data_IF_442944575795
#
_entry.id   IF_442944575795
#
_cell.length_a   1.000
_cell.length_b   1.000
_cell.length_c   1.000
_cell.angle_alpha   90.00
_cell.angle_beta   90.00
_cell.angle_gamma   90.00
#
_symmetry.space_group_name_H-M   'P 1'
#
loop_
_entity.id
_entity.type
_entity.pdbx_description
1 polymer ?
#
# COMPACT_ATOMS: atom_id res chain seq x y z
N UNK A 1 42.93 -5.90 24.72
CA UNK A 1 43.02 -4.21 24.49
C UNK A 1 41.54 -4.16 23.65
N UNK A 2 41.06 -3.50 25.09
CA UNK A 2 39.87 -2.71 24.64
C UNK A 2 39.65 -1.73 23.84
N UNK A 3 38.77 -1.92 22.54
CA UNK A 3 38.73 -0.41 21.85
C UNK A 3 36.73 -0.65 22.04
N UNK A 4 37.02 0.36 22.85
CA UNK A 4 35.87 1.40 23.14
C UNK A 4 35.32 1.67 21.49
N UNK A 5 34.16 0.94 21.65
CA UNK A 5 33.45 1.35 19.77
C UNK A 5 32.62 2.49 20.61
N UNK A 6 32.92 3.66 20.65
CA UNK A 6 32.51 5.19 20.52
C UNK A 6 31.15 4.84 18.78
N UNK A 7 30.14 4.97 19.18
CA UNK A 7 29.00 5.09 18.20
C UNK A 7 29.16 6.49 17.11
N UNK A 8 30.14 5.75 16.08
CA UNK A 8 30.33 7.10 15.31
C UNK A 8 28.88 6.97 14.86
N UNK A 9 27.99 8.10 14.74
CA UNK A 9 27.14 8.62 13.72
C UNK A 9 27.65 8.88 12.64
N UNK A 10 27.23 8.13 11.71
CA UNK A 10 27.95 8.04 10.22
C UNK A 10 28.45 9.72 9.62
N UNK A 11 29.21 10.16 8.90
CA UNK A 11 29.56 11.06 8.31
C UNK A 11 28.18 11.44 7.25
N UNK A 12 27.85 12.36 7.59
CA UNK A 12 26.39 13.05 6.62
C UNK A 12 27.11 13.51 5.59
N UNK A 13 26.04 12.31 4.64
CA UNK A 13 25.83 12.02 3.12
C UNK A 13 25.06 13.67 2.47
N UNK A 14 25.47 14.23 1.23
CA UNK A 14 24.46 15.01 0.77
C UNK A 14 23.35 14.71 0.26
N UNK A 15 22.15 14.34 1.07
CA UNK A 15 20.92 14.32 0.81
C UNK A 15 20.32 14.19 -0.68
N UNK A 16 19.93 12.91 -0.79
CA UNK A 16 19.61 12.26 -2.42
C UNK A 16 17.87 12.49 -2.39
N UNK A 17 17.59 14.11 -2.95
CA UNK A 17 16.16 14.29 -3.10
C UNK A 17 15.43 12.89 -3.76
N UNK A 18 14.78 12.26 -3.85
CA UNK A 18 13.52 11.62 -4.47
C UNK A 18 13.00 12.03 -6.11
N UNK A 19 13.02 11.96 -7.16
CA UNK A 19 12.62 12.52 -8.28
C UNK A 19 10.99 13.55 -8.14
N UNK A 20 10.58 14.41 -8.59
CA UNK A 20 9.46 15.14 -8.24
C UNK A 20 8.33 14.27 -8.41
N UNK A 21 8.27 13.28 -9.59
CA UNK A 21 7.04 12.07 -9.96
C UNK A 21 6.98 10.90 -8.36
N UNK A 22 8.37 10.77 -8.16
CA UNK A 22 8.42 9.39 -7.17
C UNK A 22 8.00 9.86 -5.56
N UNK A 23 7.86 8.99 -4.58
CA UNK A 23 7.47 9.85 -3.31
C UNK A 23 8.30 8.34 -2.45
N UNK A 24 9.54 8.18 -1.96
CA UNK A 24 9.59 6.92 -0.94
C UNK A 24 9.12 7.08 0.24
N UNK A 25 8.54 6.09 0.86
CA UNK A 25 7.52 5.06 1.96
C UNK A 25 8.47 4.43 2.58
N UNK A 26 8.40 4.72 3.72
CA UNK A 26 9.22 3.25 4.63
C UNK A 26 8.05 2.66 5.40
N UNK A 27 8.26 1.81 5.63
CA UNK A 27 6.99 1.06 6.65
C UNK A 27 8.03 0.29 7.74
N UNK A 28 7.65 0.25 8.69
CA UNK A 28 8.85 -0.05 10.33
C UNK A 28 8.11 -0.36 11.06
N UNK A 29 7.75 -1.57 11.66
CA UNK A 29 8.07 -1.60 13.48
C UNK A 29 9.32 -1.93 13.88
N UNK A 30 9.63 -0.82 15.18
CA UNK A 30 10.81 -0.69 15.63
C UNK A 30 10.79 -0.87 17.02
N UNK A 31 9.04 -1.82 17.77
CA UNK A 31 9.05 -2.19 19.36
C UNK A 31 9.66 -0.33 20.37
N UNK A 32 9.91 0.55 20.01
CA UNK A 32 10.47 1.65 20.66
C UNK A 32 9.17 2.00 21.50
N UNK A 33 7.61 1.46 21.52
CA UNK A 33 6.14 1.87 21.74
C UNK A 33 6.00 1.72 23.67
N UNK A 34 6.45 0.13 24.16
CA UNK A 34 5.60 -0.26 24.80
C UNK A 34 6.33 0.17 26.02
N UNK A 35 7.84 0.09 26.44
CA UNK A 35 8.36 0.37 28.17
C UNK A 35 8.71 1.68 28.17
N UNK A 36 9.27 2.03 29.40
CA UNK A 36 9.73 3.15 29.67
C UNK A 36 11.35 3.27 29.81
N UNK A 37 11.89 2.19 29.36
CA UNK A 37 13.04 1.43 29.13
C UNK A 37 13.53 2.05 28.13
N UNK A 38 13.08 1.32 26.63
CA UNK A 38 12.88 2.10 25.50
C UNK A 38 13.56 3.17 25.02
N UNK A 39 12.23 3.94 25.79
CA UNK A 39 12.33 5.15 25.53
C UNK A 39 13.89 5.70 26.12
N UNK A 40 14.11 4.98 27.02
CA UNK A 40 15.46 6.03 27.72
C UNK A 40 16.86 5.77 27.09
N UNK A 41 16.62 4.42 26.48
CA UNK A 41 17.79 4.00 25.23
C UNK A 41 17.34 3.45 24.11
N UNK A 42 17.56 4.56 23.01
CA UNK A 42 17.01 4.21 22.09
C UNK A 42 18.11 4.06 20.84
N UNK A 43 19.20 3.24 21.06
CA UNK A 43 20.53 3.30 21.02
C UNK A 43 20.60 2.04 19.18
N UNK A 44 19.47 1.97 19.16
CA UNK A 44 19.06 1.19 17.97
C UNK A 44 18.39 1.71 17.04
N UNK A 45 17.71 3.05 17.20
CA UNK A 45 17.19 4.05 16.36
C UNK A 45 18.58 4.68 15.45
N UNK A 46 19.86 4.92 15.34
CA UNK A 46 20.80 4.96 14.61
C UNK A 46 21.11 3.69 13.69
N UNK A 47 20.99 3.00 13.98
CA UNK A 47 21.04 1.49 13.45
C UNK A 47 20.06 1.31 12.70
N UNK A 48 18.93 1.62 12.30
CA UNK A 48 17.62 1.89 12.08
C UNK A 48 17.81 2.43 10.60
N UNK A 49 18.12 4.04 11.26
CA UNK A 49 18.27 4.62 10.50
C UNK A 49 19.48 4.90 9.17
N UNK A 50 20.95 3.80 9.64
CA UNK A 50 21.91 3.86 8.73
C UNK A 50 21.41 2.82 7.77
N UNK A 51 20.43 2.09 8.08
CA UNK A 51 19.85 0.93 7.50
C UNK A 51 19.01 0.96 5.97
N UNK A 52 18.33 2.08 6.71
CA UNK A 52 17.18 3.07 5.70
C UNK A 52 17.72 3.62 4.46
N UNK A 53 19.17 4.18 5.21
CA UNK A 53 19.53 5.19 4.03
C UNK A 53 20.63 4.61 3.28
N UNK A 54 21.09 3.19 3.84
CA UNK A 54 21.89 2.18 2.86
C UNK A 54 21.44 1.37 1.83
N UNK A 55 19.98 1.09 1.87
CA UNK A 55 18.97 0.55 1.40
C UNK A 55 17.52 0.72 0.30
N UNK A 56 17.78 2.05 0.54
CA UNK A 56 16.50 3.23 -0.40
C UNK A 56 17.27 4.19 -1.86
N UNK A 57 16.82 4.42 -2.64
CA UNK A 57 17.34 4.67 -3.62
C UNK A 57 17.84 6.46 -3.78
N UNK A 58 16.54 7.13 -2.91
CA UNK A 58 16.29 8.13 -2.37
C UNK A 58 16.47 8.38 -0.69
N UNK A 59 16.42 9.70 -0.09
CA UNK A 59 16.55 9.94 1.28
C UNK A 59 14.63 9.81 1.03
N UNK A 60 14.23 8.97 2.58
CA UNK A 60 13.00 8.97 2.65
C UNK A 60 12.43 10.18 2.83
N UNK A 61 11.24 10.09 2.39
CA UNK A 61 9.75 11.25 2.36
C UNK A 61 8.74 11.30 3.12
N UNK A 62 8.90 9.50 3.40
CA UNK A 62 7.43 9.59 4.65
C UNK A 62 8.06 7.85 5.14
N UNK A 63 7.90 7.98 6.33
CA UNK A 63 7.66 7.08 7.39
C UNK A 63 6.47 6.90 7.85
N UNK A 64 6.36 5.01 7.97
CA UNK A 64 5.12 5.23 8.63
C UNK A 64 5.31 3.76 9.23
N UNK A 65 5.58 4.54 10.79
CA UNK A 65 6.20 3.74 11.75
C UNK A 65 5.48 2.95 12.77
N UNK A 66 4.67 1.77 13.17
CA UNK A 66 4.61 1.18 13.96
C UNK A 66 5.38 0.89 15.48
N UNK A 67 4.86 0.68 16.59
CA UNK A 67 5.18 0.36 17.95
C UNK A 67 6.32 1.10 17.98
N UNK A 68 5.70 2.87 18.13
CA UNK A 68 6.65 4.22 18.38
C UNK A 68 5.52 5.13 19.31
N UNK A 69 5.97 5.74 20.29
CA UNK A 69 5.49 7.13 20.79
C UNK A 69 6.22 8.17 20.12
N UNK A 70 5.66 9.23 20.23
CA UNK A 70 5.83 10.37 19.81
C UNK A 70 7.31 10.71 20.32
N UNK A 71 8.21 10.44 20.86
CA UNK A 71 10.04 10.09 21.59
C UNK A 71 10.67 9.54 20.74
N UNK A 72 9.92 8.15 20.82
CA UNK A 72 10.94 7.42 19.83
C UNK A 72 10.54 8.00 18.08
N UNK A 73 9.33 8.36 17.54
CA UNK A 73 9.13 8.44 16.51
C UNK A 73 10.19 9.99 15.99
N UNK A 74 10.37 11.12 16.81
CA UNK A 74 11.12 12.42 17.31
C UNK A 74 12.28 11.70 16.73
N UNK A 75 12.95 11.02 17.42
CA UNK A 75 13.88 10.56 17.08
C UNK A 75 14.78 10.10 16.29
N UNK A 76 14.04 9.50 15.44
CA UNK A 76 14.35 8.80 14.03
C UNK A 76 14.11 10.36 12.90
N UNK A 77 13.21 11.03 13.60
CA UNK A 77 13.07 12.61 12.54
C UNK A 77 14.72 13.24 13.01
N UNK A 78 14.87 13.33 14.04
CA UNK A 78 16.15 13.84 14.36
C UNK A 78 17.56 13.09 13.48
N UNK A 79 17.37 11.88 13.61
CA UNK A 79 18.56 11.39 13.24
C UNK A 79 18.85 11.11 11.95
N UNK A 80 17.81 11.07 11.61
CA UNK A 80 17.76 11.39 9.71
C UNK A 80 17.97 12.78 9.27
N UNK A 81 17.05 14.04 9.86
CA UNK A 81 17.79 15.34 9.79
C UNK A 81 19.23 15.99 9.29
N UNK A 82 19.97 15.10 10.49
CA UNK A 82 21.11 15.01 10.88
C UNK A 82 22.24 14.39 9.90
N UNK A 83 21.58 13.40 9.10
CA UNK A 83 22.26 12.45 8.41
C UNK A 83 22.01 12.55 7.01
N UNK A 84 21.15 13.35 6.78
CA UNK A 84 20.59 13.92 5.45
C UNK A 84 20.31 15.41 4.91
N UNK A 85 20.77 16.32 6.30
CA UNK A 85 20.67 17.59 6.27
C UNK A 85 19.18 18.23 5.63
N UNK A 86 18.15 17.04 5.76
CA UNK A 86 16.83 17.28 5.23
C UNK A 86 15.94 17.48 6.45
N UNK A 87 14.88 18.35 6.48
CA UNK A 87 13.94 18.38 7.83
C UNK A 87 13.08 17.56 8.10
N UNK A 88 13.26 16.78 8.93
CA UNK A 88 11.95 15.51 9.37
C UNK A 88 11.43 16.03 10.74
N UNK A 89 10.05 15.64 10.44
CA UNK A 89 9.04 16.17 11.51
C UNK A 89 8.25 15.10 12.30
N UNK A 90 7.74 14.41 12.99
CA UNK A 90 6.26 13.94 13.78
C UNK A 90 5.17 14.51 13.02
N UNK A 91 4.45 14.25 11.74
CA UNK A 91 3.58 15.13 11.41
C UNK A 91 2.27 14.51 11.73
N UNK A 92 1.80 12.95 11.81
CA UNK A 92 0.89 12.90 12.20
C UNK A 92 0.86 11.76 13.59
N UNK A 93 -0.23 11.48 14.74
CA UNK A 93 0.26 9.67 15.36
C UNK A 93 1.26 10.46 16.25
N UNK A 94 2.08 9.77 16.81
CA UNK A 94 2.95 9.49 17.98
C UNK A 94 2.35 10.11 19.42
N UNK A 95 1.59 8.64 19.94
CA UNK A 95 1.07 9.54 20.97
C UNK A 95 2.46 9.53 22.12
N UNK A 96 2.48 10.53 23.43
CA UNK A 96 2.99 10.53 24.22
C UNK A 96 3.16 9.22 25.24
N UNK A 97 1.77 8.70 25.80
CA UNK A 97 0.84 7.72 26.16
C UNK A 97 0.36 6.93 25.55
N UNK A 98 0.61 5.71 24.44
CA UNK A 98 0.49 5.48 23.42
C UNK A 98 -1.04 4.36 23.96
N UNK A 99 -1.04 4.32 25.88
CA UNK A 99 -2.18 3.49 26.48
C UNK A 99 -3.21 4.22 26.37
N UNK A 100 -4.21 4.50 26.02
CA UNK A 100 -5.37 5.37 26.89
C UNK A 100 -6.53 4.34 27.11
N UNK A 101 -7.72 4.97 28.06
CA UNK A 101 -8.74 4.34 28.31
C UNK A 101 -9.82 5.23 28.88
N UNK A 102 -10.95 4.51 29.22
CA UNK A 102 -11.83 4.44 30.40
C UNK A 102 -11.88 3.10 31.03
N UNK A 103 -13.14 2.95 32.28
CA UNK A 103 -13.87 1.83 32.58
C UNK A 103 -13.78 1.18 31.61
N UNK A 104 -14.75 1.85 30.43
CA UNK A 104 -15.66 0.84 29.29
C UNK A 104 -14.51 0.38 28.27
N UNK A 105 -13.67 0.87 28.08
CA UNK A 105 -12.90 0.30 26.76
C UNK A 105 -11.10 1.12 27.50
N UNK A 106 -10.29 0.54 26.20
CA UNK A 106 -8.58 0.56 26.31
C UNK A 106 -8.79 0.47 24.89
N UNK A 107 -7.34 2.25 24.40
CA UNK A 107 -6.97 2.05 22.85
C UNK A 107 -6.06 2.29 23.38
N UNK A 108 -4.87 1.72 22.32
CA UNK A 108 -3.25 1.93 21.54
C UNK A 108 -2.80 2.38 21.05
N UNK A 109 -2.24 3.53 20.66
CA UNK A 109 -1.62 4.44 20.39
C UNK A 109 -0.93 4.18 19.86
N UNK A 110 0.06 3.80 19.46
CA UNK A 110 1.39 3.17 19.13
C UNK A 110 1.95 3.62 17.74
N UNK A 111 1.34 4.11 16.85
CA UNK A 111 1.90 4.46 15.37
C UNK A 111 2.13 6.06 15.54
N UNK A 112 2.75 6.22 14.12
CA UNK A 112 3.27 7.66 13.71
C UNK A 112 3.89 7.25 12.37
N UNK A 113 3.38 9.41 11.84
CA UNK A 113 3.81 9.45 10.53
C UNK A 113 5.08 10.77 10.57
N UNK A 114 6.26 9.81 9.89
CA UNK A 114 6.90 11.10 10.42
C UNK A 114 7.12 11.64 8.48
N UNK A 115 7.35 13.16 8.07
CA UNK A 115 7.59 13.41 6.71
C UNK A 115 8.79 14.27 7.21
N UNK A 116 9.87 13.98 5.80
CA UNK A 116 10.66 14.54 4.90
C UNK A 116 9.77 16.56 4.60
N UNK A 117 10.13 17.36 5.37
CA UNK A 117 9.06 18.58 5.43
C UNK A 117 10.01 19.38 3.98
N UNK A 118 11.16 18.97 3.40
CA UNK A 118 11.76 19.65 2.32
C UNK A 118 10.92 19.33 1.37
N UNK A 119 10.45 17.79 1.32
CA UNK A 119 9.55 17.49 -0.02
C UNK A 119 8.41 16.98 -0.11
N UNK A 120 7.77 17.12 1.51
CA UNK A 120 5.93 16.77 1.54
C UNK A 120 5.95 18.00 2.64
N UNK A 121 4.69 18.09 1.95
CA UNK A 121 3.46 19.19 2.56
C UNK A 121 2.33 18.70 3.03
N UNK A 122 1.84 18.67 4.49
CA UNK A 122 1.10 18.44 5.32
C UNK A 122 -0.51 19.03 4.60
N UNK A 123 -1.44 18.71 3.96
CA UNK A 123 -2.81 19.25 3.20
C UNK A 123 -3.91 18.37 3.86
N UNK A 124 -4.43 18.54 5.36
CA UNK A 124 -5.13 18.46 5.92
C UNK A 124 -4.70 17.82 7.68
N UNK A 125 -5.94 17.29 8.57
CA UNK A 125 -5.39 16.73 9.91
C UNK A 125 -5.56 15.52 9.82
N UNK A 126 -4.59 14.95 10.48
CA UNK A 126 -4.62 13.48 10.66
C UNK A 126 -5.44 13.42 11.79
N UNK A 127 -5.48 12.00 12.15
CA UNK A 127 -5.88 11.57 13.45
C UNK A 127 -5.72 10.04 13.47
N UNK A 128 -7.01 8.94 14.37
CA UNK A 128 -6.84 7.64 14.55
C UNK A 128 -8.21 7.37 14.03
N UNK A 129 -7.67 5.92 13.24
CA UNK A 129 -8.88 5.04 12.91
C UNK A 129 -8.84 3.56 13.58
N UNK A 130 -9.46 3.66 14.26
CA UNK A 130 -9.96 2.56 15.40
C UNK A 130 -10.23 1.22 14.72
N UNK A 131 -9.94 -0.14 15.19
CA UNK A 131 -10.22 -1.17 14.72
C UNK A 131 -10.08 -1.79 16.32
N UNK A 132 -11.61 -2.88 16.34
CA UNK A 132 -11.22 -3.71 17.73
C UNK A 132 -9.77 -4.77 17.87
N UNK A 133 -9.26 -4.89 18.75
CA UNK A 133 -8.32 -5.94 19.07
C UNK A 133 -8.76 -6.76 19.42
N UNK A 134 -9.11 -6.60 20.84
CA UNK A 134 -10.03 -7.69 21.52
C UNK A 134 -11.62 -7.20 21.79
N UNK A 135 -12.37 -7.95 21.45
CA UNK A 135 -13.69 -7.20 21.64
C UNK A 135 -14.28 -8.39 22.78
N UNK A 136 -13.92 -9.23 23.03
CA UNK A 136 -13.97 -10.61 23.84
C UNK A 136 -13.94 -10.13 25.23
N UNK A 137 -13.26 -9.03 26.05
CA UNK A 137 -13.24 -8.71 26.91
C UNK A 137 -13.76 -7.71 27.68
N UNK A 138 -14.23 -8.08 29.34
CA UNK A 138 -15.14 -6.91 29.80
C UNK A 138 -14.63 -5.96 29.90
N UNK A 139 -13.65 -4.99 28.93
CA UNK A 139 -13.04 -3.89 28.88
C UNK A 139 -12.68 -3.82 27.12
N UNK A 140 -12.71 -3.79 26.47
CA UNK A 140 -12.67 -4.24 25.24
C UNK A 140 -10.94 -3.36 24.45
N UNK A 141 -10.38 -3.92 24.17
CA UNK A 141 -9.21 -2.93 23.45
C UNK A 141 -9.19 -2.59 22.09
N UNK A 142 -9.12 -1.89 21.73
CA UNK A 142 -9.08 -1.21 20.00
C UNK A 142 -7.31 -0.47 20.24
N UNK A 143 -6.95 -0.46 18.43
CA UNK A 143 -5.90 -0.41 18.29
C UNK A 143 -6.53 1.00 17.60
N UNK A 144 -5.49 1.85 17.18
CA UNK A 144 -5.74 2.84 16.83
C UNK A 144 -4.30 3.05 15.72
N UNK A 145 -4.64 3.51 14.57
CA UNK A 145 -3.24 3.79 13.40
C UNK A 145 -3.82 4.93 13.14
N UNK A 146 -2.58 5.52 13.08
CA UNK A 146 -2.32 6.96 12.68
C UNK A 146 -2.27 7.31 11.19
N UNK A 147 -3.50 8.30 10.89
CA UNK A 147 -3.65 8.56 9.60
C UNK A 147 -3.12 10.33 9.39
N UNK A 148 -2.93 10.57 7.88
CA UNK A 148 -2.71 11.46 7.65
C UNK A 148 -2.47 12.02 5.99
N UNK A 149 -2.87 13.44 5.84
CA UNK A 149 -2.83 13.76 4.32
C UNK A 149 -1.52 14.49 4.18
N UNK A 150 -0.41 14.54 2.72
CA UNK A 150 0.48 14.97 2.48
C UNK A 150 0.30 15.28 1.50
N UNK A 151 1.19 16.10 0.77
CA UNK A 151 1.50 16.45 -0.57
C UNK A 151 2.72 16.71 -1.16
N UNK A 152 2.87 15.94 -2.13
CA UNK A 152 4.52 16.40 -2.63
C UNK A 152 4.55 17.46 -3.09
N UNK A 153 5.58 18.09 -2.73
CA UNK A 153 5.86 19.74 -2.70
C UNK A 153 6.44 19.84 -4.27
N UNK A 154 5.85 21.12 -4.99
CA UNK A 154 5.75 21.32 -6.12
C UNK A 154 5.24 20.29 -7.23
N UNK A 155 4.40 19.47 -6.79
CA UNK A 155 3.45 18.43 -7.49
C UNK A 155 1.67 18.63 -7.35
N UNK A 156 1.46 17.87 -7.83
CA UNK A 156 -0.57 17.50 -7.59
C UNK A 156 -0.58 16.07 -7.01
N UNK A 157 0.95 15.44 -6.41
CA UNK A 157 0.33 14.29 -5.72
C UNK A 157 0.21 14.31 -4.19
N UNK A 158 -1.02 13.66 -4.22
CA UNK A 158 -1.72 13.93 -2.55
C UNK A 158 -1.57 12.28 -2.51
N UNK A 159 -1.02 12.05 -1.33
CA UNK A 159 -1.15 10.73 -0.55
C UNK A 159 -2.14 10.90 0.42
N UNK A 160 -3.10 9.95 0.41
CA UNK A 160 -3.80 9.70 2.14
C UNK A 160 -2.77 8.43 2.46
N UNK A 161 -2.67 8.46 3.35
CA UNK A 161 -1.74 7.79 5.13
C UNK A 161 -2.03 7.58 5.64
N UNK A 162 -1.84 6.10 6.07
CA UNK A 162 -2.12 5.75 7.24
C UNK A 162 -1.02 4.59 7.81
N UNK A 163 -0.49 3.95 9.34
CA UNK A 163 0.61 3.72 9.80
C UNK A 163 0.02 2.53 10.63
N UNK A 164 -0.51 0.94 10.01
CA UNK A 164 -1.46 0.29 10.38
C UNK A 164 -0.29 -0.88 11.26
N UNK A 165 -1.49 -1.31 12.27
CA UNK A 165 -0.45 -2.35 13.17
C UNK A 165 -1.62 -4.15 13.68
N UNK A 166 -1.60 -4.12 13.07
CA UNK A 166 -2.58 -5.83 13.32
C UNK A 166 -2.39 -6.79 13.30
N UNK A 167 -2.35 -7.51 14.25
CA UNK A 167 -1.72 -8.77 14.68
C UNK A 167 -3.19 -9.56 14.61
N UNK A 168 -3.65 -10.10 13.68
CA UNK A 168 -4.43 -11.23 13.30
C UNK A 168 -4.84 -12.07 11.67
N UNK A 169 -5.80 -13.06 11.77
CA UNK A 169 -5.79 -13.85 10.36
C UNK A 169 -6.43 -13.20 9.62
N UNK A 170 -7.16 -12.20 9.71
CA UNK A 170 -8.38 -11.74 8.81
C UNK A 170 -7.93 -9.98 8.30
N UNK A 171 -6.22 -10.23 8.33
CA UNK A 171 -6.00 -8.74 7.72
C UNK A 171 -6.49 -8.35 6.30
N UNK A 172 -6.60 -8.99 5.35
CA UNK A 172 -7.65 -8.64 4.19
C UNK A 172 -8.55 -7.38 4.35
N UNK A 173 -9.85 -8.20 5.06
CA UNK A 173 -10.94 -7.44 5.66
C UNK A 173 -10.69 -6.22 6.48
N UNK A 174 -10.26 -6.41 7.22
CA UNK A 174 -9.18 -5.06 8.16
C UNK A 174 -8.34 -3.94 7.59
N UNK A 175 -7.54 -4.42 6.73
CA UNK A 175 -7.02 -3.46 5.79
C UNK A 175 -8.00 -2.93 4.73
N UNK A 176 -9.13 -3.52 4.16
CA UNK A 176 -10.09 -2.79 3.02
C UNK A 176 -10.88 -2.01 4.09
N UNK A 177 -11.23 -2.15 5.20
CA UNK A 177 -12.13 -1.48 5.96
C UNK A 177 -11.19 -0.12 6.31
N UNK A 178 -10.16 -0.33 6.75
CA UNK A 178 -9.22 0.74 6.96
C UNK A 178 -8.86 1.98 5.68
N UNK A 179 -8.76 0.84 4.29
CA UNK A 179 -8.41 1.97 3.29
C UNK A 179 -9.75 2.64 2.78
N UNK A 180 -10.78 1.74 2.62
CA UNK A 180 -12.16 2.44 2.79
C UNK A 180 -12.41 3.69 3.76
N UNK A 181 -12.25 3.65 4.97
CA UNK A 181 -12.40 4.72 6.06
C UNK A 181 -11.72 5.91 5.69
N UNK A 182 -10.52 5.78 5.67
CA UNK A 182 -8.88 6.46 5.10
C UNK A 182 -9.59 7.49 3.54
N UNK A 183 -10.36 6.48 2.31
CA UNK A 183 -10.94 7.33 1.47
C UNK A 183 -11.95 7.98 1.83
N UNK A 184 -12.49 7.74 2.89
CA UNK A 184 -14.40 8.46 3.01
C UNK A 184 -13.69 9.39 3.77
N UNK A 185 -12.56 10.20 4.92
CA UNK A 185 -12.26 10.97 5.09
C UNK A 185 -11.85 11.90 4.41
N UNK A 186 -10.86 11.71 3.12
CA UNK A 186 -10.61 12.74 2.17
C UNK A 186 -11.24 12.15 0.47
N UNK A 187 -12.36 12.58 0.68
CA UNK A 187 -13.25 11.82 -1.47
C UNK A 187 -12.79 12.78 -2.02
N UNK A 188 -12.05 14.27 -1.67
CA UNK A 188 -11.25 14.98 -2.75
C UNK A 188 -10.30 14.29 -3.38
N UNK A 189 -9.62 13.46 -2.55
CA UNK A 189 -8.79 12.90 -3.16
C UNK A 189 -8.89 11.16 -3.93
N UNK A 190 -10.38 10.85 -3.96
CA UNK A 190 -10.36 9.82 -4.46
C UNK A 190 -11.17 10.09 -6.40
N UNK A 191 -10.76 9.30 -6.98
CA UNK A 191 -10.97 7.86 -7.75
C UNK A 191 -9.70 7.59 -8.22
N UNK A 192 -8.42 8.13 -8.28
CA UNK A 192 -7.48 7.29 -8.86
C UNK A 192 -5.96 8.36 -8.25
N UNK A 193 -5.84 8.84 -6.82
CA UNK A 193 -4.72 9.53 -6.30
C UNK A 193 -4.49 8.28 -5.49
N UNK A 194 -3.10 8.74 -4.90
CA UNK A 194 -2.16 7.72 -3.81
C UNK A 194 -2.53 7.28 -2.90
N UNK A 195 -3.59 6.41 -2.10
CA UNK A 195 -3.43 5.78 -0.52
C UNK A 195 -2.87 4.97 -0.67
N UNK A 196 -1.99 5.29 0.67
CA UNK A 196 -0.51 4.80 0.97
C UNK A 196 -0.66 4.16 2.06
N UNK A 197 -0.61 3.10 2.81
CA UNK A 197 -0.61 1.82 4.12
C UNK A 197 -0.11 1.19 4.16
N UNK A 198 0.75 1.40 5.27
CA UNK A 198 2.07 0.68 5.77
C UNK A 198 1.35 0.07 7.08
N UNK A 199 2.16 -1.27 7.31
CA UNK A 199 1.79 -1.60 8.64
C UNK A 199 2.69 -3.41 8.83
N UNK A 200 2.58 -3.41 9.79
CA UNK A 200 3.06 -4.85 10.22
C UNK A 200 1.90 -5.90 10.54
N UNK A 201 2.54 -6.86 9.34
CA UNK A 201 0.89 -8.03 9.27
C UNK A 201 1.77 -9.37 9.74
N UNK A 202 1.92 -9.80 10.86
CA UNK A 202 2.16 -10.64 11.37
C UNK A 202 1.43 -12.04 11.50
N UNK A 203 1.30 -12.74 10.62
CA UNK A 203 1.17 -14.22 9.89
C UNK A 203 1.55 -14.81 9.07
N UNK A 204 2.17 -16.23 9.23
CA UNK A 204 2.40 -17.43 8.84
C UNK A 204 1.84 -17.78 7.57
N UNK A 205 2.32 -17.35 6.38
CA UNK A 205 1.92 -18.25 5.12
C UNK A 205 2.67 -18.73 4.11
N UNK A 206 3.00 -19.55 4.34
CA UNK A 206 3.62 -20.66 3.33
C UNK A 206 3.26 -20.44 1.52
N UNK A 207 4.16 -20.81 0.73
CA UNK A 207 3.72 -21.15 -0.90
C UNK A 207 4.54 -22.15 -0.34
N UNK A 208 4.14 -23.42 -0.53
CA UNK A 208 4.98 -24.63 -0.42
C UNK A 208 5.55 -24.49 -2.00
N UNK A 209 6.75 -25.36 -2.10
CA UNK A 209 7.71 -25.45 -3.44
C UNK A 209 6.85 -26.42 -4.61
N UNK A 210 5.58 -27.18 -4.10
CA UNK A 210 5.12 -28.52 -4.95
C UNK A 210 3.84 -28.59 -5.38
N UNK A 211 3.17 -27.16 -4.70
CA UNK A 211 1.92 -26.92 -5.73
C UNK A 211 1.95 -25.03 -6.30
N UNK A 212 2.35 -24.63 -7.27
CA UNK A 212 1.78 -23.76 -7.67
C UNK A 212 1.20 -23.36 -7.96
N UNK A 213 -0.42 -22.85 -6.71
CA UNK A 213 -1.11 -22.16 -7.28
C UNK A 213 -0.32 -20.24 -7.37
N UNK A 214 -0.28 -19.74 -8.33
CA UNK A 214 0.03 -18.56 -8.25
C UNK A 214 -0.52 -17.80 -7.06
N UNK A 215 -0.18 -17.36 -5.94
CA UNK A 215 -0.40 -16.26 -5.11
C UNK A 215 -1.15 -15.35 -5.04
N UNK A 216 -0.79 -14.90 -6.30
CA UNK A 216 -1.90 -13.49 -7.40
C UNK A 216 -3.44 -14.08 -7.04
N UNK A 217 -3.62 -15.53 -7.98
CA UNK A 217 -4.61 -15.84 -8.06
C UNK A 217 -5.51 -16.36 -6.61
N UNK A 218 -4.84 -16.51 -5.50
CA UNK A 218 -5.17 -16.36 -4.06
C UNK A 218 -5.64 -15.01 -3.04
N UNK A 219 -5.21 -14.54 -3.64
CA UNK A 219 -5.25 -13.00 -3.28
C UNK A 219 -6.40 -12.11 -4.21
N UNK A 220 -6.31 -12.02 -5.21
CA UNK A 220 -6.92 -11.61 -6.50
C UNK A 220 -8.07 -12.46 -7.06
N UNK A 221 -7.61 -13.62 -6.70
CA UNK A 221 -8.99 -14.52 -6.98
C UNK A 221 -9.63 -14.20 -6.23
N UNK A 222 -11.05 -15.08 -6.60
CA UNK A 222 -12.23 -15.60 -5.36
C UNK A 222 -11.24 -16.63 -4.51
N UNK A 223 -11.79 -16.43 -3.40
CA UNK A 223 -13.06 -15.23 -2.65
C UNK A 223 -12.16 -13.91 -2.34
N UNK A 224 -10.59 -13.68 -2.29
CA UNK A 224 -10.00 -13.20 -1.31
C UNK A 224 -10.26 -11.19 -2.68
N UNK A 225 -10.04 -11.03 -3.67
CA UNK A 225 -10.40 -9.78 -4.96
C UNK A 225 -9.22 -8.71 -4.44
N UNK A 226 -8.18 -8.71 -3.71
CA UNK A 226 -7.83 -7.83 -3.68
C UNK A 226 -7.71 -6.93 -5.10
N UNK A 227 -7.25 -5.84 -4.89
CA UNK A 227 -7.08 -4.68 -6.21
C UNK A 227 -6.33 -3.91 -6.00
N UNK A 228 -4.84 -3.61 -5.20
CA UNK A 228 -3.89 -2.92 -4.86
C UNK A 228 -2.65 -3.66 -5.02
N UNK A 229 -1.59 -2.61 -4.90
CA UNK A 229 0.12 -2.75 -5.28
C UNK A 229 0.21 -3.71 -4.13
N UNK A 230 1.13 -4.53 -4.01
CA UNK A 230 2.26 -5.13 -3.26
C UNK A 230 3.39 -5.68 -3.88
N UNK A 231 4.37 -5.88 -3.65
CA UNK A 231 5.38 -6.32 -4.31
C UNK A 231 6.55 -7.62 -3.45
N UNK A 232 6.75 -8.58 -4.50
CA UNK A 232 7.88 -9.51 -3.47
C UNK A 232 9.25 -9.36 -4.04
N UNK A 233 9.61 -9.33 -3.37
CA UNK A 233 11.45 -10.22 -3.51
C UNK A 233 11.53 -11.45 -1.93
N UNK A 234 11.97 -12.01 -3.02
CA UNK A 234 12.40 -13.24 -2.15
C UNK A 234 13.49 -13.14 -1.48
N UNK A 235 14.34 -13.73 -0.16
CA UNK A 235 15.46 -13.62 0.76
C UNK A 235 15.64 -14.72 1.17
N UNK A 236 16.45 -15.56 1.49
CA UNK A 236 16.54 -16.42 2.13
C UNK A 236 16.73 -16.02 3.60
N UNK A 237 16.03 -17.02 4.38
CA UNK A 237 16.06 -16.75 6.04
C UNK A 237 15.06 -15.90 6.32
N UNK A 238 14.34 -16.16 7.83
CA UNK A 238 13.50 -15.32 8.67
C UNK A 238 12.18 -14.75 8.50
N UNK A 239 11.63 -15.02 9.66
CA UNK A 239 9.60 -15.15 9.63
C UNK A 239 9.43 -13.29 10.22
N UNK A 240 8.39 -13.04 9.16
CA UNK A 240 7.40 -12.16 9.86
C UNK A 240 7.42 -10.79 8.80
N UNK A 241 6.41 -10.55 8.17
CA UNK A 241 6.33 -9.54 7.18
C UNK A 241 5.18 -8.17 7.12
N UNK A 242 5.57 -6.91 7.16
CA UNK A 242 5.42 -6.06 7.04
C UNK A 242 5.32 -5.40 5.54
N UNK A 243 3.91 -4.74 5.31
CA UNK A 243 3.56 -4.25 3.60
C UNK A 243 3.57 -3.26 3.54
N UNK A 244 3.39 -2.35 2.40
CA UNK A 244 3.29 -1.11 2.27
C UNK A 244 2.49 -1.59 1.55
N UNK A 245 1.15 -1.07 1.65
CA UNK A 245 -0.40 -0.92 0.18
C UNK A 245 -0.87 0.23 -0.02
N UNK A 246 -0.79 0.85 -1.50
CA UNK A 246 -1.32 1.44 -2.34
C UNK A 246 -1.55 1.02 -3.73
N UNK A 247 -2.35 2.44 -3.87
CA UNK A 247 -3.34 2.30 -5.33
C UNK A 247 -2.24 3.91 -5.73
N UNK A 248 -1.27 3.23 -6.10
CA UNK A 248 0.06 3.94 -6.53
C UNK A 248 0.70 3.26 -8.14
N UNK A 249 1.17 4.13 -8.54
CA UNK A 249 2.15 3.16 -9.62
C UNK A 249 3.69 2.87 -8.42
N UNK A 250 4.32 1.74 -9.19
CA UNK A 250 5.06 1.61 -8.21
C UNK A 250 6.23 0.97 -8.81
N UNK A 251 7.27 2.22 -8.48
CA UNK A 251 8.66 2.93 -9.54
C UNK A 251 9.69 1.61 -9.10
N UNK A 252 9.82 1.01 -7.45
CA UNK A 252 10.56 0.56 -6.78
C UNK A 252 10.38 0.23 -5.33
N UNK A 253 10.33 -0.76 -4.96
CA UNK A 253 10.01 -1.48 -3.79
C UNK A 253 11.42 -2.74 -3.31
N UNK A 254 11.29 -2.65 -2.21
CA UNK A 254 12.18 -3.83 -1.31
C UNK A 254 12.05 -3.88 0.16
N UNK A 255 13.11 -4.89 0.56
CA UNK A 255 13.07 -4.76 1.73
C UNK A 255 14.74 -5.45 2.16
N UNK A 256 14.84 -4.62 2.98
CA UNK A 256 16.33 -5.22 4.47
C UNK A 256 16.65 -6.43 4.36
N UNK A 257 17.14 -7.30 3.13
CA UNK A 257 17.50 -8.94 3.04
C UNK A 257 18.50 -9.17 4.13
N UNK A 258 19.88 -8.08 4.14
CA UNK A 258 20.89 -8.15 4.93
C UNK A 258 20.24 -7.95 6.64
N UNK A 259 19.47 -7.94 7.18
CA UNK A 259 19.41 -7.64 8.25
C UNK A 259 18.97 -9.27 8.92
N UNK A 260 19.98 -9.62 9.87
CA UNK A 260 19.72 -10.55 11.15
C UNK A 260 18.44 -10.20 12.10
N UNK A 261 17.00 -10.17 12.15
CA UNK A 261 15.84 -9.88 13.13
C UNK A 261 15.98 -10.60 14.25
N UNK A 262 17.05 -11.88 14.40
CA UNK A 262 17.34 -12.68 15.53
C UNK A 262 18.80 -12.26 16.40
N UNK A 263 19.35 -11.09 15.40
CA UNK A 263 20.94 -10.79 15.81
C UNK A 263 20.27 -10.89 17.31
N UNK A 264 21.22 -11.02 18.41
CA UNK A 264 21.50 -10.79 19.74
C UNK A 264 22.29 -10.01 20.14
N UNK A 265 23.60 -9.33 19.14
CA UNK A 265 24.33 -8.16 19.06
C UNK A 265 23.37 -6.69 19.11
N UNK A 266 23.44 -6.20 20.74
CA UNK A 266 22.58 -4.92 20.35
C UNK A 266 23.32 -3.57 19.75
N UNK A 267 24.77 -4.13 18.62
CA UNK A 267 25.07 -2.92 17.97
C UNK A 267 24.67 -3.47 16.63
N UNK A 268 23.97 -4.19 16.24
CA UNK A 268 23.26 -4.67 14.79
C UNK A 268 21.99 -4.95 15.18
N UNK A 269 21.01 -4.96 16.11
CA UNK A 269 19.55 -4.90 16.13
C UNK A 269 18.89 -3.52 15.80
N UNK A 270 17.65 -3.65 15.81
CA UNK A 270 16.86 -2.37 15.41
C UNK A 270 15.95 -2.86 15.54
N UNK A 271 15.48 -3.92 15.61
CA UNK A 271 13.86 -4.75 15.49
C UNK A 271 13.66 -6.16 15.24
N UNK A 272 12.46 -6.80 16.10
CA UNK A 272 12.44 -8.16 15.08
C UNK A 272 11.62 -8.09 13.83
N UNK A 273 11.71 -6.90 13.34
CA UNK A 273 11.10 -7.20 12.09
C UNK A 273 11.85 -6.06 11.38
N UNK A 274 11.61 -6.42 9.66
CA UNK A 274 12.61 -5.58 8.78
C UNK A 274 11.91 -4.87 8.12
N UNK A 275 12.20 -3.34 8.12
CA UNK A 275 11.35 -2.43 7.41
C UNK A 275 11.37 -2.61 5.80
N UNK A 276 10.17 -2.01 5.05
CA UNK A 276 9.77 -2.21 3.64
C UNK A 276 10.14 -0.57 3.30
N UNK A 277 10.37 -0.39 1.82
CA UNK A 277 10.04 0.95 1.23
C UNK A 277 9.67 0.66 0.14
N UNK A 278 9.27 1.44 -0.31
CA UNK A 278 8.46 1.91 -1.79
C UNK A 278 8.74 3.16 -2.62
N UNK A 279 9.24 3.56 -3.89
CA UNK A 279 9.26 4.69 -4.63
C UNK A 279 7.60 4.20 -5.32
N UNK A 280 7.17 5.51 -4.76
CA UNK A 280 5.67 5.46 -5.13
C UNK A 280 5.46 6.32 -6.52
N UNK A 281 4.59 6.42 -7.31
CA UNK A 281 4.03 7.71 -8.33
C UNK A 281 3.23 7.41 -8.76
N UNK A 282 2.87 8.24 -10.15
CA UNK A 282 1.92 8.05 -11.03
C UNK A 282 1.60 6.42 -11.65
N UNK A 283 0.85 5.94 -11.76
CA UNK A 283 0.59 4.62 -12.47
C UNK A 283 0.40 5.13 -14.25
N UNK A 284 1.50 4.69 -15.05
CA UNK A 284 0.99 4.42 -16.46
C UNK A 284 1.51 3.40 -17.51
N UNK A 285 1.07 2.22 -16.33
CA UNK A 285 0.89 0.94 -16.91
C UNK A 285 -0.55 0.43 -17.14
N UNK A 286 -0.84 0.18 -18.28
CA UNK A 286 -2.12 -0.25 -18.70
C UNK A 286 -1.92 -1.60 -18.37
N UNK A 287 -3.53 -2.17 -17.91
CA UNK A 287 -3.38 -3.87 -17.37
C UNK A 287 -3.14 -4.56 -18.81
N UNK A 288 -2.95 -5.74 -19.01
CA UNK A 288 -3.11 -6.84 -20.09
C UNK A 288 -4.47 -6.58 -21.02
N UNK A 289 -4.64 -6.73 -21.79
CA UNK A 289 -5.83 -6.69 -22.65
C UNK A 289 -6.50 -8.05 -22.53
N UNK A 290 -7.45 -7.97 -22.36
CA UNK A 290 -8.65 -9.01 -22.05
C UNK A 290 -8.66 -10.41 -23.23
N UNK A 291 -8.36 -11.62 -23.25
CA UNK A 291 -8.59 -12.15 -24.08
C UNK A 291 -9.42 -13.42 -24.45
N UNK A 292 -10.09 -14.08 -25.13
CA UNK A 292 -11.26 -15.08 -25.43
C UNK A 292 -12.47 -14.19 -25.10
N UNK A 293 -12.55 -13.07 -25.87
CA UNK A 293 -13.47 -12.33 -26.11
C UNK A 293 -14.36 -13.19 -26.69
N UNK A 294 -16.00 -13.75 -26.20
CA UNK A 294 -17.02 -14.33 -26.88
C UNK A 294 -18.29 -13.39 -26.78
N UNK A 295 -19.66 -13.91 -27.52
CA UNK A 295 -20.61 -13.16 -27.88
C UNK A 295 -21.81 -14.71 -27.76
N UNK A 296 -22.34 -14.00 -27.16
CA UNK A 296 -23.48 -15.04 -27.07
C UNK A 296 -25.17 -14.70 -27.03
N UNK A 297 -25.91 -15.26 -27.63
CA UNK A 297 -27.39 -14.60 -27.67
C UNK A 297 -27.95 -15.40 -26.82
N UNK A 298 -28.69 -14.47 -25.05
CA UNK A 298 -29.31 -15.28 -24.39
C UNK A 298 -31.03 -14.19 -24.83
N UNK A 299 -31.95 -15.06 -23.88
CA UNK A 299 -33.23 -14.27 -24.36
C UNK A 299 -33.17 -12.61 -24.31
N UNK A 300 -32.91 -12.47 -23.27
CA UNK A 300 -32.47 -10.55 -22.96
C UNK A 300 -31.89 -9.85 -24.02
N UNK A 301 -30.80 -10.60 -24.62
CA UNK A 301 -30.04 -9.79 -25.08
C UNK A 301 -28.72 -10.65 -25.65
N UNK A 302 -27.67 -9.69 -25.87
CA UNK A 302 -25.93 -10.32 -26.12
C UNK A 302 -25.35 -10.50 -24.81
N UNK A 303 -24.87 -11.84 -24.67
CA UNK A 303 -23.98 -11.71 -23.41
C UNK A 303 -22.84 -11.92 -24.31
N UNK A 304 -22.20 -11.31 -23.41
CA UNK A 304 -19.91 -10.82 -23.76
C UNK A 304 -19.55 -11.39 -22.30
N UNK A 305 -18.57 -12.72 -22.82
CA UNK A 305 -17.51 -12.90 -22.00
C UNK A 305 -16.12 -12.80 -22.32
N UNK A 306 -15.66 -12.94 -21.21
CA UNK A 306 -13.66 -12.64 -21.83
C UNK A 306 -13.26 -13.47 -20.48
N UNK A 307 -11.39 -13.64 -20.61
CA UNK A 307 -10.73 -13.56 -19.95
C UNK A 307 -10.21 -12.49 -19.11
N UNK A 308 -10.25 -12.62 -17.61
CA UNK A 308 -9.59 -12.09 -16.39
C UNK A 308 -8.21 -11.33 -17.00
N UNK A 309 -8.17 -9.75 -16.75
CA UNK A 309 -6.59 -9.35 -17.21
C UNK A 309 -5.97 -8.95 -15.83
N UNK A 310 -4.90 -8.75 -16.07
CA UNK A 310 -4.08 -8.63 -14.83
C UNK A 310 -3.33 -7.08 -15.01
N UNK A 311 -3.29 -6.47 -13.59
CA UNK A 311 -2.33 -4.87 -13.58
C UNK A 311 -0.83 -5.60 -13.10
N UNK A 312 0.14 -4.94 -13.76
CA UNK A 312 1.45 -4.69 -12.75
C UNK A 312 1.98 -3.26 -12.98
N UNK A 313 1.38 -2.41 -13.23
CA UNK A 313 1.50 -0.82 -12.86
C UNK A 313 1.34 -0.82 -11.44
N UNK A 314 0.64 -1.29 -10.73
CA UNK A 314 0.24 -1.02 -9.22
C UNK A 314 -1.11 -0.13 -8.83
N UNK A 315 -1.71 0.67 -9.23
CA UNK A 315 -3.09 1.24 -9.26
C UNK A 315 -4.15 0.06 -9.33
N UNK A 316 -3.55 -1.48 -9.86
CA UNK A 316 -4.78 -2.19 -9.76
C UNK A 316 -6.32 -2.08 -10.93
N UNK A 317 -6.76 -3.67 -11.01
CA UNK A 317 -7.67 -3.56 -11.85
C UNK A 317 -9.03 -2.91 -11.67
N UNK A 318 -9.22 -1.81 -12.36
CA UNK A 318 -10.53 -1.28 -12.20
C UNK A 318 -11.68 -1.53 -12.84
N UNK A 319 -11.55 -2.91 -13.17
CA UNK A 319 -12.90 -2.96 -14.41
C UNK A 319 -12.50 -3.12 -15.74
N UNK A 320 -13.76 -3.43 -16.73
CA UNK A 320 -13.53 -3.67 -18.28
C UNK A 320 -14.34 -2.29 -18.97
N UNK A 321 -14.41 -1.77 -19.71
CA UNK A 321 -15.11 -1.09 -20.87
C UNK A 321 -15.72 -1.79 -21.96
N UNK A 322 -16.66 -2.04 -22.24
CA UNK A 322 -17.15 -2.68 -22.98
C UNK A 322 -17.74 -2.00 -24.34
N UNK A 323 -17.43 -1.87 -25.67
CA UNK A 323 -17.74 -0.66 -26.78
C UNK A 323 -18.40 -1.75 -27.91
N UNK A 324 -19.45 -0.97 -28.25
CA UNK A 324 -19.82 -1.15 -29.61
C UNK A 324 -19.90 -0.63 -30.59
N UNK A 325 -19.15 -1.38 -31.84
CA UNK A 325 -18.53 -0.72 -32.96
C UNK A 325 -19.60 -0.23 -33.84
N UNK A 326 -19.74 0.62 -34.38
CA UNK A 326 -20.94 1.07 -35.42
C UNK A 326 -20.33 1.21 -36.50
N UNK A 327 -21.58 1.27 -37.57
CA UNK A 327 -21.05 0.96 -39.57
C UNK A 327 -20.45 2.19 -39.67
N UNK A 328 -20.39 3.52 -39.19
CA UNK A 328 -19.80 4.15 -39.34
C UNK A 328 -19.30 5.05 -38.10
N UNK A 329 -18.32 5.96 -38.16
CA UNK A 329 -18.14 6.99 -36.77
C UNK A 329 -17.85 5.90 -35.75
N UNK A 330 -16.99 6.61 -34.53
CA UNK A 330 -16.02 5.94 -33.44
C UNK A 330 -17.14 4.95 -32.62
N UNK A 331 -16.25 3.58 -32.18
CA UNK A 331 -16.91 2.79 -31.08
C UNK A 331 -17.67 3.83 -30.21
N UNK A 332 -18.86 3.40 -29.40
CA UNK A 332 -19.82 3.70 -28.39
C UNK A 332 -19.65 3.53 -27.47
N UNK A 333 -18.74 3.18 -26.62
CA UNK A 333 -18.99 2.62 -24.85
C UNK A 333 -20.70 2.58 -24.70
N UNK A 334 -20.97 0.89 -24.34
CA UNK A 334 -22.04 0.60 -23.90
C UNK A 334 -22.61 0.21 -22.79
N UNK A 335 -20.78 0.06 -21.95
CA UNK A 335 -21.15 0.08 -20.52
C UNK A 335 -20.02 -0.32 -19.83
N UNK A 336 -19.64 -0.51 -18.54
CA UNK A 336 -18.62 -1.00 -17.70
C UNK A 336 -18.66 -1.86 -16.94
N UNK A 337 -18.02 -2.79 -16.77
CA UNK A 337 -17.86 -3.85 -15.76
C UNK A 337 -17.14 -4.18 -14.44
N UNK A 338 -17.34 -4.61 -13.50
CA UNK A 338 -16.17 -5.38 -12.52
C UNK A 338 -15.43 -6.57 -12.98
N UNK A 339 -16.47 -7.44 -13.71
CA UNK A 339 -16.36 -8.86 -13.72
C UNK A 339 -16.05 -9.14 -14.72
N UNK A 340 -16.27 -10.43 -15.15
CA UNK A 340 -15.75 -10.82 -17.02
C UNK A 340 -16.83 -11.22 -17.68
N UNK A 341 -17.93 -10.22 -17.09
CA UNK A 341 -18.85 -10.62 -18.74
C UNK A 341 -19.94 -9.34 -18.30
N UNK A 342 -20.77 -9.10 -19.22
CA UNK A 342 -21.50 -7.94 -19.96
C UNK A 342 -22.67 -8.36 -20.59
N UNK A 343 -24.01 -8.11 -19.82
CA UNK A 343 -25.42 -8.25 -20.94
C UNK A 343 -25.87 -6.96 -21.42
N UNK A 344 -25.29 -6.91 -23.12
CA UNK A 344 -26.09 -6.06 -23.95
C UNK A 344 -27.34 -6.59 -24.25
N UNK A 345 -28.58 -5.48 -23.39
CA UNK A 345 -29.78 -5.91 -23.67
C UNK A 345 -30.78 -5.06 -24.78
N UNK A 346 -29.64 -3.89 -25.09
CA UNK A 346 -30.09 -3.49 -25.99
C UNK A 346 -29.85 -3.24 -27.15
N UNK A 347 -30.29 -4.95 -27.74
CA UNK A 347 -30.24 -5.68 -29.08
C UNK A 347 -31.92 -5.72 -29.51
N UNK A 348 -31.72 -5.97 -31.29
CA UNK A 348 -32.64 -6.13 -31.49
C UNK A 348 -32.59 -7.46 -32.70
N UNK A 349 -33.13 -8.21 -32.64
CA UNK A 349 -33.41 -9.19 -33.66
C UNK A 349 -32.54 -8.83 -34.71
N UNK A 350 -32.03 -10.29 -36.08
CA UNK A 350 -31.56 -9.97 -37.13
C UNK A 350 -30.56 -8.94 -37.39
N UNK A 351 -29.97 -7.80 -36.75
CA UNK A 351 -29.13 -7.11 -36.38
C UNK A 351 -27.62 -7.64 -36.48
N UNK A 352 -26.59 -7.34 -37.01
CA UNK A 352 -25.27 -7.70 -36.65
C UNK A 352 -24.72 -6.47 -35.40
N UNK A 353 -24.32 -6.81 -34.54
CA UNK A 353 -23.58 -6.39 -33.80
C UNK A 353 -21.91 -6.77 -33.84
N UNK A 354 -20.90 -5.50 -32.96
CA UNK A 354 -19.37 -5.67 -33.92
C UNK A 354 -19.45 -5.70 -32.01
N UNK A 355 -18.43 -6.26 -31.27
CA UNK A 355 -18.03 -5.78 -29.57
C UNK A 355 -16.34 -6.07 -29.84
N UNK A 356 -15.81 -4.83 -29.24
CA UNK A 356 -14.56 -5.61 -28.44
C UNK A 356 -14.33 -4.51 -27.07
N UNK A 357 -13.53 -5.27 -26.07
CA UNK A 357 -13.23 -5.16 -24.48
C UNK A 357 -11.95 -4.39 -24.13
N UNK A 358 -12.11 -3.63 -23.59
CA UNK A 358 -10.64 -3.13 -22.60
C UNK A 358 -10.84 -2.98 -21.36
N UNK A 359 -9.91 -3.41 -20.87
CA UNK A 359 -9.48 -3.50 -19.27
C UNK A 359 -9.06 -1.46 -19.13
N UNK A 360 -9.40 -1.51 -17.84
CA UNK A 360 -8.97 -0.27 -17.57
C UNK A 360 -8.38 -0.50 -15.68
N UNK A 361 -7.52 0.33 -15.34
CA UNK A 361 -6.92 -0.05 -13.88
C UNK A 361 -7.49 1.23 -12.69
N UNK A 362 -7.00 1.74 -11.96
CA UNK A 362 -7.92 2.72 -10.82
C UNK A 362 -6.83 3.53 -11.06
N UNK A 363 -5.62 4.27 -11.70
CA UNK A 363 -5.56 5.55 -12.16
C UNK A 363 -5.83 5.52 -14.00
N UNK A 364 -7.02 4.64 -14.67
CA UNK A 364 -7.46 5.49 -15.73
C UNK A 364 -6.50 4.87 -17.20
N UNK A 365 -5.26 4.01 -16.98
CA UNK A 365 -4.69 3.64 -18.34
C UNK A 365 -5.82 2.25 -18.57
N UNK A 366 -5.51 2.35 -20.19
CA UNK A 366 -6.80 1.73 -20.43
C UNK A 366 -5.58 0.63 -21.29
N UNK A 367 -6.10 -0.66 -21.54
CA UNK A 367 -5.50 -1.22 -22.60
C UNK A 367 -5.58 -1.39 -24.05
N UNK A 368 -4.97 -1.58 -24.67
CA UNK A 368 -5.59 -1.64 -26.57
C UNK A 368 -7.34 -2.94 -26.22
N UNK A 369 -7.76 -2.31 -27.56
CA UNK A 369 -8.79 -3.31 -27.66
C UNK A 369 -8.75 -4.94 -27.26
N UNK A 370 -9.32 -5.57 -27.09
CA UNK A 370 -9.47 -7.24 -27.91
C UNK A 370 -9.70 -7.01 -29.48
N UNK A 371 -9.13 -8.23 -30.07
CA UNK A 371 -10.06 -8.76 -31.38
C UNK A 371 -11.42 -8.77 -31.27
N UNK A 372 -11.97 -7.90 -32.31
CA UNK A 372 -13.19 -7.44 -32.44
C UNK A 372 -14.07 -9.29 -32.86
N UNK A 373 -15.41 -8.95 -31.97
CA UNK A 373 -16.15 -10.10 -32.13
C UNK A 373 -17.42 -9.74 -32.84
N UNK A 374 -17.72 -10.74 -33.73
CA UNK A 374 -19.07 -10.11 -34.72
C UNK A 374 -20.53 -11.26 -34.61
N UNK A 375 -21.52 -10.81 -34.25
CA UNK A 375 -22.99 -11.80 -34.05
C UNK A 375 -23.79 -11.04 -34.41
N UNK A 376 -24.81 -11.81 -35.46
CA UNK A 376 -25.98 -11.73 -35.37
C UNK A 376 -27.23 -11.98 -34.15
N UNK A 377 -28.09 -10.68 -34.06
CA UNK A 377 -28.75 -11.42 -32.86
C UNK A 377 -29.69 -11.80 -32.96
N UNK A 378 -30.52 -13.13 -32.58
CA UNK A 378 -31.36 -14.27 -32.78
C UNK A 378 -31.65 -14.43 -31.69
N UNK A 379 -33.33 -15.48 -32.15
CA UNK A 379 -34.06 -15.70 -31.31
C UNK A 379 -33.48 -16.81 -30.06
#
# INVERSE_FOLDING_TARGET
MCATALLHVGAARAGTVSPPQQTVFITANLQEGYNDGDLKNMRELPIFVSRVLSHVPYDPDVLLLQEVRYKSAAAVAQILSARTGHRYTVAFGGARDPWTGTSKRITVRDSAIVLNTATMTKVGDGGWIEEPKDSSANRPMYKGHAYGFARRTGTAMTFAMTSIHIQESSVTETTRAIATKLAAKRPDIDSGRYNVIGGDFNTSRQTSPNNPAPYWSWLTGSPRNYRDSVYAVRGPMSTAVDYIFARAGVYAAGVDTTYNNKTTDPALFYSDHRFRWAALGPDRVAPSVPNGLQAQNVSSGIRLSWAGSTDTGGSGLGGYEVYRVKKTGPPRLIGTSAGNSYNDNDTYFTKRYKYFVRARDHAHNRTAPTATISLIRRK
#
